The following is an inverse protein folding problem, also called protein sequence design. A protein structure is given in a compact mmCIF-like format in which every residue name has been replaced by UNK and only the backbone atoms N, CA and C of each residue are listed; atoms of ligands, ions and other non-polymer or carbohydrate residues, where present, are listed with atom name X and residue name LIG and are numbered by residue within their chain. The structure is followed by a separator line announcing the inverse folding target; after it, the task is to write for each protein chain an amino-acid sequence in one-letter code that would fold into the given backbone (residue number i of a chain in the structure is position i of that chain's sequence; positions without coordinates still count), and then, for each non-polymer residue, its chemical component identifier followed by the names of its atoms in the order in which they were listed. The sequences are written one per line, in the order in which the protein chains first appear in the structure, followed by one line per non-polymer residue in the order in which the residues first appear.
data_IF_694077804995
#
_entry.id   IF_694077804995
#
_cell.length_a   1.000
_cell.length_b   1.000
_cell.length_c   1.000
_cell.angle_alpha   90.00
_cell.angle_beta   90.00
_cell.angle_gamma   90.00
#
_symmetry.space_group_name_H-M   'P 1'
#
loop_
_entity.id
_entity.type
_entity.pdbx_description
1 polymer ?
#
# COMPACT_ATOMS: atom_id res chain seq x y z
N UNK A 1 33.91 22.26 26.69
CA UNK A 1 32.99 21.45 25.60
C UNK A 1 31.81 21.23 25.66
N UNK A 2 30.94 21.64 25.11
CA UNK A 2 29.48 21.06 25.16
C UNK A 2 29.11 19.95 24.90
N UNK A 3 27.99 19.56 25.59
CA UNK A 3 27.29 17.57 25.68
C UNK A 3 26.42 17.67 24.35
N UNK A 4 26.73 16.72 23.45
CA UNK A 4 25.60 16.39 22.39
C UNK A 4 24.03 16.54 22.81
N UNK A 5 23.92 17.34 21.50
CA UNK A 5 22.44 18.02 21.74
C UNK A 5 21.19 16.73 21.57
N UNK A 6 19.76 16.56 21.80
CA UNK A 6 19.41 15.63 21.51
C UNK A 6 19.28 15.28 19.66
N UNK A 7 19.02 16.39 19.10
CA UNK A 7 18.83 16.73 17.87
C UNK A 7 19.91 14.97 16.70
N UNK A 8 21.36 15.42 17.40
CA UNK A 8 22.63 14.75 17.37
C UNK A 8 22.54 13.27 17.59
N UNK A 9 22.19 12.88 18.53
CA UNK A 9 21.49 11.46 19.39
C UNK A 9 20.96 10.71 18.53
N UNK A 10 19.72 11.69 17.48
CA UNK A 10 18.63 11.16 16.83
C UNK A 10 19.16 10.25 15.79
N UNK A 11 20.56 10.56 14.53
CA UNK A 11 20.78 9.97 13.94
C UNK A 11 22.11 9.05 14.23
N UNK A 12 22.37 8.87 15.87
CA UNK A 12 23.25 7.95 15.94
C UNK A 12 23.06 6.56 16.19
N UNK A 13 24.22 5.39 15.51
CA UNK A 13 23.95 4.68 14.99
C UNK A 13 23.65 3.63 16.68
N UNK A 14 22.64 3.24 16.77
CA UNK A 14 22.15 2.28 18.21
C UNK A 14 22.05 3.15 19.39
N UNK A 15 21.67 4.62 18.96
CA UNK A 15 20.54 5.23 19.55
C UNK A 15 19.33 4.80 20.26
N UNK A 16 19.00 5.16 21.14
CA UNK A 16 17.59 5.18 21.99
C UNK A 16 16.26 5.81 21.38
N UNK A 17 16.64 6.35 19.79
CA UNK A 17 15.27 6.84 19.04
C UNK A 17 15.47 5.92 17.83
N UNK A 18 15.49 4.71 17.97
CA UNK A 18 14.97 3.48 16.82
C UNK A 18 13.37 3.01 17.09
N UNK A 19 12.61 3.35 15.80
CA UNK A 19 11.14 2.49 15.48
C UNK A 19 11.03 1.04 16.23
N UNK A 20 10.56 1.06 17.30
CA UNK A 20 9.85 -0.37 17.19
C UNK A 20 9.31 -1.25 16.11
N UNK A 21 9.96 -1.88 15.93
CA UNK A 21 9.45 -2.58 14.38
C UNK A 21 8.83 -3.95 14.52
N UNK A 22 9.55 -4.52 15.47
CA UNK A 22 9.19 -6.15 16.02
C UNK A 22 7.52 -6.34 15.87
N UNK A 23 6.55 -5.57 15.98
CA UNK A 23 5.20 -5.79 15.89
C UNK A 23 4.82 -5.37 14.43
N UNK A 24 5.27 -4.87 13.54
CA UNK A 24 5.21 -4.72 12.18
C UNK A 24 4.47 -5.22 11.22
N UNK A 25 2.80 -5.43 11.11
CA UNK A 25 2.74 -6.81 10.30
C UNK A 25 3.25 -6.87 8.72
N UNK A 26 3.66 -5.73 7.67
CA UNK A 26 4.25 -5.58 6.57
C UNK A 26 4.56 -4.12 6.35
N UNK A 27 4.95 -3.86 5.29
CA UNK A 27 5.41 -2.72 4.13
C UNK A 27 4.21 -2.86 2.85
N UNK A 28 3.14 -1.71 3.46
CA UNK A 28 2.43 -1.84 2.65
C UNK A 28 2.68 -0.88 1.54
N UNK A 29 2.40 -1.57 0.49
CA UNK A 29 3.04 -1.28 -0.90
C UNK A 29 1.99 -1.32 -2.15
N UNK A 30 2.27 -1.35 -3.49
CA UNK A 30 1.48 -1.83 -4.37
C UNK A 30 2.35 -2.70 -5.07
N UNK A 31 1.77 -3.87 -5.59
CA UNK A 31 2.57 -5.12 -6.58
C UNK A 31 3.08 -4.26 -7.82
N UNK A 32 3.94 -4.75 -8.25
CA UNK A 32 4.11 -4.30 -10.20
C UNK A 32 2.83 -5.01 -10.54
N UNK A 33 1.83 -3.71 -11.38
CA UNK A 33 0.81 -3.64 -12.52
C UNK A 33 1.33 -4.39 -13.96
N UNK A 34 -0.17 -5.22 -14.12
CA UNK A 34 0.32 -5.67 -15.37
C UNK A 34 0.02 -4.44 -16.60
N UNK A 35 0.92 -4.45 -17.27
CA UNK A 35 1.18 -3.11 -18.11
C UNK A 35 -0.26 -3.01 -19.25
N UNK A 36 -0.80 -4.05 -19.50
CA UNK A 36 -1.23 -4.15 -20.32
C UNK A 36 -2.71 -4.37 -20.11
N UNK A 37 -3.39 -4.87 -19.30
CA UNK A 37 -4.29 -5.91 -18.22
C UNK A 37 -4.84 -5.44 -16.85
N UNK A 38 -5.62 -5.91 -16.22
CA UNK A 38 -5.90 -5.75 -14.98
C UNK A 38 -5.69 -7.02 -14.21
N UNK A 39 -4.96 -7.06 -12.83
CA UNK A 39 -5.14 -7.83 -11.52
C UNK A 39 -6.08 -7.64 -10.45
N UNK A 40 -7.05 -8.89 -10.65
CA UNK A 40 -8.22 -9.20 -9.71
C UNK A 40 -7.11 -9.73 -8.46
N UNK A 41 -7.79 -8.96 -7.30
CA UNK A 41 -7.98 -9.39 -6.38
C UNK A 41 -8.85 -9.10 -5.32
N UNK A 42 -8.81 -10.30 -4.00
CA UNK A 42 -10.06 -10.55 -3.28
C UNK A 42 -8.90 -9.78 -2.01
N UNK A 43 -9.95 -8.94 -1.30
CA UNK A 43 -9.47 -8.70 0.45
C UNK A 43 -10.06 -9.63 0.95
N UNK A 44 -9.58 -10.15 1.43
CA UNK A 44 -9.24 -11.22 3.07
C UNK A 44 -9.76 -11.05 3.92
N UNK A 45 -8.82 -9.88 4.59
CA UNK A 45 -9.05 -9.45 5.86
C UNK A 45 -8.63 -7.63 5.75
N UNK A 46 -9.05 -6.99 6.89
CA UNK A 46 -8.38 -5.79 6.91
C UNK A 46 -8.15 -5.80 8.28
N UNK A 47 -6.99 -5.26 8.42
CA UNK A 47 -5.78 -5.79 9.59
C UNK A 47 -5.48 -4.52 10.39
N UNK A 48 -5.12 -4.25 11.40
CA UNK A 48 -4.54 -3.29 12.27
C UNK A 48 -3.18 -3.13 12.12
N UNK A 49 -2.24 -2.54 11.97
CA UNK A 49 -0.73 -2.10 11.76
C UNK A 49 -0.22 -1.27 13.34
N UNK A 50 0.15 -1.79 14.47
CA UNK A 50 0.54 -0.92 15.79
C UNK A 50 1.43 0.15 15.40
N UNK A 51 2.39 0.48 14.16
CA UNK A 51 2.65 1.53 13.20
C UNK A 51 2.32 2.61 12.59
N UNK A 52 0.80 2.28 12.19
CA UNK A 52 0.49 3.14 11.22
C UNK A 52 -1.05 3.56 12.18
N UNK A 53 -1.62 4.93 12.12
CA UNK A 53 -3.17 4.90 12.34
C UNK A 53 -4.26 4.55 11.10
N UNK A 54 -3.62 3.83 9.64
CA UNK A 54 -4.22 3.67 8.71
C UNK A 54 -4.63 2.13 9.14
N UNK A 55 -5.84 1.47 8.92
CA UNK A 55 -6.02 0.01 8.56
C UNK A 55 -5.42 -0.41 7.46
N UNK A 56 -4.91 -1.74 7.70
CA UNK A 56 -4.23 -2.35 6.21
C UNK A 56 -5.51 -3.53 5.43
N UNK A 57 -5.64 -3.45 4.40
CA UNK A 57 -6.15 -4.51 3.60
C UNK A 57 -5.68 -5.29 3.09
N UNK A 58 -5.81 -6.66 3.86
CA UNK A 58 -4.74 -7.74 2.91
C UNK A 58 -5.45 -8.34 1.64
N UNK A 59 -4.68 -8.26 0.85
CA UNK A 59 -5.52 -8.66 -0.77
C UNK A 59 -4.65 -9.90 -1.03
N UNK A 60 -5.59 -10.91 -1.66
CA UNK A 60 -5.06 -11.99 -1.90
C UNK A 60 -5.21 -11.83 -3.49
N UNK A 61 -4.05 -11.65 -4.46
CA UNK A 61 -4.25 -12.29 -5.60
C UNK A 61 -3.63 -13.39 -6.10
N UNK A 62 -4.31 -13.52 -7.29
CA UNK A 62 -3.44 -15.11 -7.92
C UNK A 62 -2.49 -14.53 -9.31
N UNK A 63 -1.37 -15.36 -9.17
CA UNK A 63 -0.29 -15.22 -9.39
C UNK A 63 -0.26 -15.55 -11.07
N UNK A 64 0.20 -14.51 -11.97
CA UNK A 64 -0.21 -14.99 -13.46
C UNK A 64 0.48 -16.22 -14.13
N UNK A 65 1.52 -16.32 -13.87
CA UNK A 65 2.13 -17.48 -14.48
C UNK A 65 2.35 -18.86 -13.56
N UNK A 66 2.08 -18.86 -12.01
CA UNK A 66 2.64 -19.94 -11.18
C UNK A 66 1.42 -20.35 -10.67
N UNK A 67 1.33 -21.40 -10.28
CA UNK A 67 -0.24 -21.90 -9.36
C UNK A 67 -0.03 -21.44 -7.66
N UNK A 68 0.03 -20.49 -7.36
CA UNK A 68 0.41 -19.47 -6.12
C UNK A 68 -0.77 -18.82 -6.07
N UNK A 69 -1.05 -18.47 -4.90
CA UNK A 69 -1.58 -17.38 -4.16
C UNK A 69 -0.26 -16.12 -3.56
N UNK A 70 -0.55 -14.75 -3.77
CA UNK A 70 0.04 -14.09 -3.37
C UNK A 70 -0.58 -13.16 -2.54
N UNK A 71 -0.23 -13.48 -1.17
CA UNK A 71 -0.61 -11.78 -0.08
C UNK A 71 0.29 -10.73 -0.40
N UNK A 72 -0.61 -9.52 -0.10
CA UNK A 72 -0.37 -8.64 0.01
C UNK A 72 -0.68 -7.49 0.76
N UNK A 73 0.12 -6.88 1.36
CA UNK A 73 -0.98 -5.34 2.04
C UNK A 73 -1.01 -4.33 1.35
N UNK A 74 -2.15 -3.40 1.17
CA UNK A 74 -2.52 -2.48 1.25
C UNK A 74 -3.19 -1.45 2.08
N UNK A 75 -2.68 -0.21 2.25
CA UNK A 75 -3.17 0.74 2.65
C UNK A 75 -4.89 0.59 2.17
N UNK A 76 -5.78 0.35 3.29
CA UNK A 76 -7.42 0.12 3.47
C UNK A 76 -7.88 1.57 2.82
N UNK A 77 -8.81 1.96 1.65
CA UNK A 77 -9.04 3.09 1.85
C UNK A 77 -10.48 2.77 2.42
N UNK A 78 -11.08 3.99 2.67
CA UNK A 78 -12.43 4.05 3.53
C UNK A 78 -13.71 3.21 2.83
N UNK A 79 -14.08 2.29 3.13
CA UNK A 79 -15.61 1.67 2.34
C UNK A 79 -15.19 0.48 1.92
N UNK A 80 -13.76 -0.23 2.03
CA UNK A 80 -13.03 -1.21 2.07
C UNK A 80 -13.61 -2.43 2.87
N UNK A 81 -14.34 -3.56 2.45
CA UNK A 81 -14.85 -4.61 3.02
C UNK A 81 -14.21 -5.65 2.98
N UNK A 82 -14.36 -7.01 3.67
CA UNK A 82 -13.51 -8.06 3.84
C UNK A 82 -14.46 -8.74 2.54
N UNK A 83 -13.66 -9.79 1.83
CA UNK A 83 -14.42 -10.17 0.54
C UNK A 83 -14.43 -9.35 -0.84
N UNK A 84 -14.65 -7.95 -0.80
CA UNK A 84 -14.28 -6.95 -1.62
C UNK A 84 -13.16 -7.38 -2.77
N UNK A 85 -13.79 -7.79 -4.46
CA UNK A 85 -12.72 -7.58 -5.52
C UNK A 85 -11.89 -5.91 -5.60
N UNK A 86 -10.94 -6.37 -5.53
CA UNK A 86 -10.19 -5.05 -5.65
C UNK A 86 -9.62 -5.40 -7.39
N UNK A 87 -9.11 -4.19 -8.29
CA UNK A 87 -9.12 -4.56 -9.15
C UNK A 87 -7.83 -3.40 -9.45
N UNK A 88 -6.72 -3.96 -10.47
CA UNK A 88 -5.48 -3.26 -10.42
C UNK A 88 -4.93 -3.02 -12.09
N UNK A 89 -5.08 -1.86 -12.61
CA UNK A 89 -4.52 -1.76 -13.82
C UNK A 89 -5.25 -0.66 -14.62
N UNK A 90 -4.93 -0.44 -15.73
CA UNK A 90 -5.27 0.61 -16.04
C UNK A 90 -6.35 0.49 -17.48
N UNK A 91 -6.65 -1.05 -17.32
CA UNK A 91 -8.44 -0.73 -17.66
C UNK A 91 -9.84 -0.95 -16.85
N UNK A 92 -9.23 0.13 -15.87
CA UNK A 92 -10.03 -0.58 -14.92
C UNK A 92 -11.65 0.39 -14.28
N UNK A 93 -12.59 0.15 -14.01
CA UNK A 93 -13.72 0.89 -13.35
C UNK A 93 -12.90 2.30 -11.90
N UNK A 94 -13.50 3.06 -12.11
CA UNK A 94 -12.85 3.60 -11.17
C UNK A 94 -14.02 3.51 -9.50
N UNK A 95 -13.64 3.07 -8.52
CA UNK A 95 -14.24 1.75 -8.10
C UNK A 95 -13.52 2.23 -6.47
N UNK A 96 -13.90 2.44 -5.52
CA UNK A 96 -13.76 2.26 -3.87
C UNK A 96 -12.70 1.16 -3.95
N UNK A 97 -11.44 1.31 -3.76
CA UNK A 97 -10.29 0.07 -3.68
C UNK A 97 -9.64 -0.08 -4.64
N UNK A 98 -9.95 0.32 -6.11
CA UNK A 98 -9.23 0.18 -7.28
C UNK A 98 -8.20 0.51 -7.80
N UNK A 99 -7.14 -0.08 -8.14
CA UNK A 99 -5.84 1.06 -8.81
C UNK A 99 -5.76 1.07 -9.75
N UNK A 100 -5.65 2.25 -10.61
CA UNK A 100 -5.99 2.68 -11.13
C UNK A 100 -4.27 3.93 -11.82
N UNK A 101 -3.95 4.38 -13.11
CA UNK A 101 -3.25 5.61 -13.36
C UNK A 101 -3.86 6.65 -13.34
N UNK A 102 -2.98 7.81 -12.69
CA UNK A 102 -3.67 9.08 -12.21
C UNK A 102 -3.86 9.94 -14.16
N UNK A 103 -3.54 9.46 -14.45
CA UNK A 103 -4.22 9.78 -16.36
C UNK A 103 -5.77 9.24 -16.93
N UNK A 104 -5.77 8.35 -15.80
CA UNK A 104 -7.34 8.26 -15.86
C UNK A 104 -8.14 8.25 -15.27
N UNK A 105 -8.10 8.83 -14.50
CA UNK A 105 -8.77 9.52 -12.89
C UNK A 105 -9.07 10.55 -13.42
N UNK A 106 -10.58 10.65 -13.41
CA UNK A 106 -11.22 12.17 -13.51
C UNK A 106 -10.28 13.64 -12.62
N UNK A 107 -10.55 14.72 -12.83
CA UNK A 107 -10.32 15.80 -12.27
C UNK A 107 -11.03 16.11 -10.90
N UNK A 108 -10.78 16.37 -9.87
CA UNK A 108 -11.63 16.12 -8.33
C UNK A 108 -11.86 15.22 -7.61
N UNK A 109 -11.24 13.88 -8.02
CA UNK A 109 -11.37 12.85 -7.52
C UNK A 109 -10.13 12.62 -6.38
N UNK A 110 -10.70 11.80 -5.52
CA UNK A 110 -9.77 12.04 -4.12
C UNK A 110 -9.20 10.83 -4.26
N UNK A 111 -7.50 11.01 -4.33
CA UNK A 111 -6.79 9.31 -4.32
C UNK A 111 -5.90 9.19 -2.88
N UNK A 112 -5.66 8.40 -2.58
CA UNK A 112 -4.28 7.68 -1.77
C UNK A 112 -3.60 6.65 -2.28
N UNK A 113 -2.35 6.57 -1.38
CA UNK A 113 -1.32 6.26 -1.65
C UNK A 113 -0.16 6.32 -2.75
N UNK A 114 -0.07 7.60 -3.35
CA UNK A 114 0.36 7.95 -4.88
C UNK A 114 1.59 7.88 -4.28
N UNK A 115 1.81 7.15 -5.76
CA UNK A 115 3.64 6.78 -5.94
C UNK A 115 4.02 8.15 -6.96
N UNK A 116 5.29 8.44 -5.93
CA UNK A 116 5.90 9.80 -6.59
C UNK A 116 7.04 9.82 -7.58
N UNK A 117 7.52 8.41 -7.90
CA UNK A 117 7.98 8.12 -9.46
C UNK A 117 7.52 6.90 -9.91
N UNK A 118 7.19 6.85 -11.05
CA UNK A 118 6.65 5.45 -11.77
C UNK A 118 7.57 4.90 -11.77
N UNK A 119 7.17 3.85 -10.41
CA UNK A 119 7.19 2.30 -10.35
C UNK A 119 5.80 1.94 -11.20
N UNK A 120 5.68 0.79 -11.22
CA UNK A 120 4.47 0.53 -12.32
C UNK A 120 3.25 0.12 -11.73
N UNK A 121 3.03 1.31 -10.92
CA UNK A 121 1.76 1.28 -9.87
C UNK A 121 1.30 2.53 -9.46
N UNK A 122 0.33 3.23 -10.16
CA UNK A 122 0.26 4.73 -9.76
C UNK A 122 -1.23 4.59 -9.51
N UNK A 123 -1.46 5.17 -7.91
CA UNK A 123 -2.51 5.42 -7.00
C UNK A 123 -3.82 4.88 -7.01
N UNK A 124 -4.60 4.53 -6.29
CA UNK A 124 -6.28 4.34 -5.68
C UNK A 124 -6.63 5.36 -5.06
N UNK A 125 -8.07 5.90 -5.10
CA UNK A 125 -9.18 6.41 -4.55
C UNK A 125 -8.67 5.91 -2.81
#
# INVERSE_FOLDING_TARGET
MGRVIRAQRKGAAGSVFKAHTHHRKGPARFRSLERNGYLRGVVSDIVHDPGRCAPLARVTFRHPSRYKLQKELFVAAEGMYSGQYVYCGKKVNLMVGNVLPLRSIPEGAVVCNVEHKRSASLSIW
#
